data_IF_291561078830
#
_entry.id   IF_291561078830
#
_cell.length_a   1.000
_cell.length_b   1.000
_cell.length_c   1.000
_cell.angle_alpha   90.00
_cell.angle_beta   90.00
_cell.angle_gamma   90.00
#
_symmetry.space_group_name_H-M   'P 1'
#
loop_
_entity.id
_entity.type
_entity.pdbx_description
1 polymer ?
#
# COMPACT_ATOMS: atom_id res chain seq x y z
N UNK A 1 44.77 -17.23 -5.95
CA UNK A 1 44.16 -16.39 -6.09
C UNK A 1 43.01 -15.96 -6.67
N UNK A 2 42.01 -17.55 -6.79
CA UNK A 2 41.02 -18.13 -7.36
C UNK A 2 39.52 -17.61 -6.70
N UNK A 3 39.41 -17.15 -5.21
CA UNK A 3 38.60 -17.38 -4.13
C UNK A 3 37.44 -16.38 -4.33
N UNK A 4 37.87 -15.34 -5.09
CA UNK A 4 36.65 -13.85 -5.28
C UNK A 4 35.71 -14.77 -6.14
N UNK A 5 35.67 -14.96 -7.50
CA UNK A 5 35.16 -15.41 -9.03
C UNK A 5 34.28 -16.57 -8.36
N UNK A 6 34.80 -17.54 -7.47
CA UNK A 6 33.82 -18.51 -7.23
C UNK A 6 32.74 -18.43 -5.86
N UNK A 7 33.14 -17.09 -5.54
CA UNK A 7 32.25 -16.87 -4.39
C UNK A 7 31.18 -15.84 -5.33
N UNK A 8 31.32 -14.91 -6.30
CA UNK A 8 30.73 -14.72 -7.28
C UNK A 8 29.58 -15.26 -8.05
N UNK A 9 30.02 -16.47 -8.24
CA UNK A 9 29.29 -17.33 -9.13
C UNK A 9 28.10 -18.23 -8.21
N UNK A 10 28.74 -18.31 -6.97
CA UNK A 10 27.74 -19.54 -6.40
C UNK A 10 27.04 -18.58 -5.06
N UNK A 11 27.05 -17.39 -4.91
CA UNK A 11 26.76 -17.25 -4.09
C UNK A 11 25.90 -15.76 -4.38
N UNK A 12 26.55 -14.84 -5.00
CA UNK A 12 26.01 -12.95 -5.44
C UNK A 12 25.35 -13.37 -6.59
N UNK A 13 25.66 -14.39 -7.50
CA UNK A 13 24.62 -14.21 -8.62
C UNK A 13 23.20 -14.66 -8.72
N UNK A 14 23.09 -15.83 -7.83
CA UNK A 14 22.03 -16.73 -6.89
C UNK A 14 21.26 -16.19 -6.51
N UNK A 15 21.59 -15.31 -5.65
CA UNK A 15 21.22 -13.80 -4.65
C UNK A 15 20.32 -12.92 -5.93
N UNK A 16 21.26 -12.26 -6.92
CA UNK A 16 20.56 -11.19 -7.58
C UNK A 16 19.58 -12.11 -8.48
N UNK A 17 19.87 -13.03 -8.80
CA UNK A 17 18.70 -14.02 -9.39
C UNK A 17 17.40 -14.03 -8.80
N UNK A 18 17.28 -14.22 -7.44
CA UNK A 18 16.59 -14.57 -6.75
C UNK A 18 15.76 -13.18 -6.35
N UNK A 19 16.89 -12.12 -6.01
CA UNK A 19 15.80 -10.53 -5.64
C UNK A 19 15.61 -10.11 -7.04
N UNK A 20 15.45 -10.31 -8.20
CA UNK A 20 15.29 -10.15 -9.20
C UNK A 20 13.63 -10.82 -9.79
N UNK A 21 14.27 -11.89 -9.43
CA UNK A 21 12.82 -13.29 -9.63
C UNK A 21 11.69 -12.95 -9.01
N UNK A 22 12.24 -12.98 -7.55
CA UNK A 22 10.96 -12.42 -6.30
C UNK A 22 10.09 -10.81 -7.14
N UNK A 23 10.59 -10.05 -7.26
CA UNK A 23 10.61 -8.88 -7.74
C UNK A 23 9.42 -9.18 -9.17
N UNK A 24 9.87 -10.10 -10.06
CA UNK A 24 9.35 -10.27 -10.91
C UNK A 24 7.72 -11.17 -10.83
N UNK A 25 8.09 -12.28 -10.10
CA UNK A 25 7.12 -13.29 -9.56
C UNK A 25 5.87 -12.41 -9.36
N UNK A 26 6.04 -11.91 -8.12
CA UNK A 26 5.27 -11.17 -7.05
C UNK A 26 4.55 -9.94 -7.72
N UNK A 27 4.91 -9.46 -8.85
CA UNK A 27 4.75 -8.41 -9.70
C UNK A 27 3.50 -9.07 -10.43
N UNK A 28 3.50 -9.90 -11.13
CA UNK A 28 3.20 -10.97 -12.08
C UNK A 28 1.60 -10.88 -11.73
N UNK A 29 2.12 -12.17 -10.14
CA UNK A 29 1.21 -12.79 -9.31
C UNK A 29 -0.02 -11.82 -9.05
N UNK A 30 0.37 -10.79 -8.71
CA UNK A 30 0.11 -9.68 -7.89
C UNK A 30 -1.47 -9.50 -9.14
N UNK A 31 -0.86 -9.06 -10.38
CA UNK A 31 -1.15 -8.60 -11.14
C UNK A 31 -2.61 -9.94 -11.53
N UNK A 32 -2.42 -10.59 -12.05
CA UNK A 32 -2.99 -11.82 -12.48
C UNK A 32 -3.89 -12.20 -11.43
N UNK A 33 -3.53 -11.62 -9.96
CA UNK A 33 -4.68 -12.28 -9.20
C UNK A 33 -5.15 -11.48 -8.67
N UNK A 34 -5.07 -10.08 -8.55
CA UNK A 34 -5.91 -9.11 -7.89
C UNK A 34 -6.26 -8.31 -9.14
N UNK A 35 -5.65 -7.70 -10.11
CA UNK A 35 -6.21 -7.21 -11.32
C UNK A 35 -6.83 -7.79 -12.53
N UNK A 36 -6.57 -8.47 -12.92
CA UNK A 36 -6.72 -9.30 -13.77
C UNK A 36 -8.29 -10.31 -13.42
N UNK A 37 -8.05 -11.08 -12.43
CA UNK A 37 -8.49 -12.06 -12.01
C UNK A 37 -9.91 -11.39 -10.93
N UNK A 38 -9.51 -10.57 -10.11
CA UNK A 38 -10.27 -10.28 -9.36
C UNK A 38 -10.85 -11.33 -8.25
N UNK A 39 -10.15 -12.13 -8.57
CA UNK A 39 -10.04 -13.70 -7.51
C UNK A 39 -10.18 -13.38 -6.13
N UNK A 40 -9.46 -12.94 -5.75
CA UNK A 40 -8.75 -12.79 -3.91
C UNK A 40 -9.03 -10.63 -3.88
N UNK A 41 -10.30 -10.79 -2.92
CA UNK A 41 -10.85 -9.90 -2.33
C UNK A 41 -10.09 -9.15 -1.25
N UNK A 42 -8.65 -9.55 -1.17
CA UNK A 42 -8.07 -9.12 0.38
C UNK A 42 -8.08 -7.96 0.58
N UNK A 43 -7.40 -7.23 1.51
CA UNK A 43 -7.78 -5.96 2.20
C UNK A 43 -6.01 -5.46 1.62
N UNK A 44 -6.05 -4.30 1.12
CA UNK A 44 -4.95 -3.84 0.76
C UNK A 44 -3.41 -3.51 1.47
N UNK A 45 -3.56 -3.36 3.22
CA UNK A 45 -2.38 -4.16 3.53
C UNK A 45 -2.03 -5.41 3.78
N UNK A 46 -2.64 -6.86 3.23
CA UNK A 46 -2.24 -7.90 2.72
C UNK A 46 -1.48 -7.80 1.38
N UNK A 47 -1.79 -7.61 0.63
CA UNK A 47 -1.28 -7.73 -0.79
C UNK A 47 0.24 -6.41 -0.75
N UNK A 48 -0.03 -5.36 -0.11
CA UNK A 48 0.45 -4.40 -0.39
C UNK A 48 2.46 -4.73 1.37
N UNK A 49 1.67 -5.01 2.13
CA UNK A 49 2.67 -5.79 3.32
C UNK A 49 3.20 -7.22 3.56
N UNK A 50 1.66 -8.04 3.93
CA UNK A 50 2.52 -9.50 4.36
C UNK A 50 3.13 -10.26 3.26
N UNK A 51 2.16 -10.48 2.12
CA UNK A 51 2.53 -10.87 1.11
C UNK A 51 3.75 -11.16 0.27
N UNK A 52 4.22 -9.90 0.14
CA UNK A 52 5.51 -9.38 -0.35
C UNK A 52 6.60 -9.65 0.86
N UNK A 53 6.22 -9.44 2.24
CA UNK A 53 6.82 -9.66 3.38
C UNK A 53 7.47 -11.18 3.46
N UNK A 54 6.77 -11.92 3.49
CA UNK A 54 6.58 -13.71 3.29
C UNK A 54 7.09 -14.25 2.14
N UNK A 55 6.29 -13.93 1.04
CA UNK A 55 7.39 -13.94 -0.03
C UNK A 55 8.29 -14.86 -0.61
N UNK A 56 9.19 -13.93 -0.25
CA UNK A 56 10.54 -14.17 -0.34
C UNK A 56 11.06 -15.70 0.74
N UNK A 57 10.86 -15.55 1.62
CA UNK A 57 10.66 -17.01 2.56
C UNK A 57 10.83 -17.92 1.70
N UNK A 58 10.05 -19.06 1.44
CA UNK A 58 9.93 -19.69 0.46
C UNK A 58 10.73 -20.01 -0.31
N UNK A 59 11.68 -19.26 -1.40
CA UNK A 59 12.66 -19.54 -2.02
C UNK A 59 14.33 -19.38 -1.43
N UNK A 60 14.22 -18.99 -0.40
CA UNK A 60 14.90 -18.60 0.50
C UNK A 60 15.64 -20.16 1.37
N UNK A 61 14.34 -20.44 1.63
CA UNK A 61 14.95 -21.48 3.02
C UNK A 61 14.57 -22.86 1.84
N UNK A 62 14.19 -22.76 0.93
CA UNK A 62 14.31 -24.02 -0.11
C UNK A 62 15.22 -23.96 -0.49
N UNK A 63 15.66 -23.40 -1.57
CA UNK A 63 16.72 -23.00 -2.54
C UNK A 63 18.18 -22.52 -1.71
N UNK A 64 18.33 -21.31 -1.58
CA UNK A 64 19.30 -20.58 -1.34
C UNK A 64 19.84 -20.94 -0.39
N UNK A 65 18.85 -21.18 0.72
CA UNK A 65 20.05 -21.91 1.89
C UNK A 65 20.50 -22.92 2.04
N UNK A 66 20.60 -23.81 0.86
CA UNK A 66 21.80 -24.90 0.17
C UNK A 66 23.13 -23.94 -0.23
N UNK A 67 22.94 -23.09 -0.95
CA UNK A 67 24.28 -22.73 -1.51
C UNK A 67 24.74 -21.13 -0.18
N UNK A 68 23.27 -20.83 0.56
CA UNK A 68 24.34 -20.07 1.47
C UNK A 68 25.47 -20.77 2.81
N UNK A 69 25.01 -21.75 3.26
CA UNK A 69 25.82 -22.97 3.96
C UNK A 69 27.48 -23.39 2.61
N UNK A 70 27.48 -23.11 1.99
CA UNK A 70 28.67 -22.92 1.72
C UNK A 70 29.68 -21.41 2.41
N UNK A 71 29.36 -21.06 2.65
CA UNK A 71 30.09 -20.00 3.46
C UNK A 71 30.82 -20.76 4.70
N UNK A 72 31.52 -20.07 5.28
CA UNK A 72 31.90 -20.72 6.34
C UNK A 72 31.57 -19.91 7.43
N UNK A 73 31.50 -20.58 8.10
CA UNK A 73 30.87 -19.74 9.73
C UNK A 73 31.52 -19.87 11.21
N UNK A 74 31.82 -18.81 11.50
CA UNK A 74 32.40 -19.03 12.99
C UNK A 74 32.14 -19.60 13.78
N UNK A 75 30.49 -19.03 13.46
CA UNK A 75 29.51 -19.60 14.76
C UNK A 75 28.20 -20.12 14.13
N UNK A 76 27.66 -20.97 14.44
CA UNK A 76 26.25 -21.45 14.25
C UNK A 76 25.08 -20.87 14.06
N UNK A 77 25.55 -20.18 14.82
CA UNK A 77 24.20 -18.89 15.26
C UNK A 77 24.00 -17.89 13.51
N UNK A 78 25.22 -17.82 13.12
CA UNK A 78 25.92 -16.88 11.69
C UNK A 78 24.56 -17.91 10.88
N UNK A 79 24.94 -18.77 11.06
CA UNK A 79 24.43 -19.77 9.53
C UNK A 79 22.71 -20.18 9.96
N UNK A 80 22.44 -19.68 10.94
CA UNK A 80 20.72 -19.63 11.26
C UNK A 80 20.25 -18.06 10.67
N UNK A 81 21.18 -17.00 10.95
CA UNK A 81 20.68 -15.77 11.03
C UNK A 81 20.48 -15.24 9.29
N UNK A 82 21.57 -15.45 8.66
CA UNK A 82 21.89 -14.92 7.40
C UNK A 82 20.38 -15.21 6.06
N UNK A 83 19.97 -16.57 6.13
CA UNK A 83 18.85 -16.93 5.37
C UNK A 83 17.86 -15.84 5.88
N UNK A 84 17.80 -15.61 6.93
CA UNK A 84 16.41 -14.50 7.35
C UNK A 84 16.80 -13.26 6.57
N UNK A 85 18.39 -12.45 7.20
CA UNK A 85 18.66 -11.40 6.57
C UNK A 85 18.20 -11.15 5.24
N UNK A 86 18.72 -12.48 4.45
CA UNK A 86 18.48 -12.19 2.90
C UNK A 86 16.81 -12.19 2.29
N UNK A 87 15.96 -12.93 3.05
CA UNK A 87 14.71 -12.68 2.98
C UNK A 87 14.14 -11.16 3.56
N UNK A 88 14.48 -11.08 4.70
CA UNK A 88 14.09 -9.20 4.76
C UNK A 88 14.69 -8.10 4.03
N UNK A 89 15.61 -8.32 3.38
CA UNK A 89 16.29 -7.68 2.20
C UNK A 89 16.09 -7.69 0.94
N UNK A 90 15.11 -8.80 0.40
CA UNK A 90 14.66 -8.98 -0.79
C UNK A 90 12.54 -8.79 -0.11
N UNK A 91 12.36 -8.29 0.77
CA UNK A 91 11.15 -8.20 0.99
C UNK A 91 10.89 -6.58 0.80
N UNK A 92 12.44 -5.91 1.39
CA UNK A 92 11.88 -4.55 1.47
C UNK A 92 11.45 -3.65 -0.11
N UNK A 93 12.20 -3.95 -1.49
CA UNK A 93 11.85 -3.72 -2.35
C UNK A 93 10.34 -4.11 -3.01
N UNK A 94 10.51 -5.48 -2.75
CA UNK A 94 8.79 -5.97 -2.89
C UNK A 94 8.02 -4.76 -2.15
N UNK A 95 7.87 -4.59 -1.09
CA UNK A 95 6.67 -3.69 -0.31
C UNK A 95 7.18 -2.64 -1.00
N UNK A 96 8.16 -1.65 -0.94
CA UNK A 96 8.22 -0.11 -1.88
C UNK A 96 7.39 -0.54 -3.45
N UNK A 97 7.59 -1.77 -4.09
CA UNK A 97 7.06 -2.02 -5.28
C UNK A 97 5.64 -2.24 -5.13
N UNK A 98 4.60 -2.42 -4.33
CA UNK A 98 3.87 -2.54 -4.84
C UNK A 98 2.65 -0.93 -4.41
N UNK A 99 3.26 -0.05 -3.55
CA UNK A 99 3.13 1.35 -3.55
C UNK A 99 2.58 1.79 -4.80
N UNK A 100 3.51 1.32 -5.54
CA UNK A 100 3.42 1.87 -7.64
C UNK A 100 3.02 1.29 -8.19
N UNK A 101 2.77 0.24 -7.78
CA UNK A 101 2.11 -1.39 -9.17
C UNK A 101 0.82 -1.05 -9.77
N UNK A 102 -0.04 -0.48 -8.26
CA UNK A 102 -1.18 -0.13 -8.84
C UNK A 102 -1.04 1.68 -9.80
N UNK A 103 -0.34 1.81 -9.59
CA UNK A 103 0.10 2.98 -10.61
C UNK A 103 0.31 3.15 -11.74
N UNK A 104 1.01 1.94 -11.64
CA UNK A 104 1.57 1.22 -13.33
C UNK A 104 0.26 0.84 -13.84
N UNK A 105 -0.21 -0.19 -13.25
CA UNK A 105 -1.52 -1.02 -13.81
C UNK A 105 -2.41 0.00 -14.20
N UNK A 106 -3.32 0.84 -14.38
CA UNK A 106 -3.97 1.67 -14.36
C UNK A 106 -3.33 3.02 -15.01
N UNK A 107 -4.08 3.24 -16.06
CA UNK A 107 -3.89 4.79 -16.66
C UNK A 107 -5.33 5.52 -16.30
N UNK A 108 -5.29 7.04 -16.24
CA UNK A 108 -6.39 8.24 -16.42
C UNK A 108 -6.67 7.87 -17.20
N UNK A 109 -8.32 7.45 -17.32
CA UNK A 109 -9.34 7.43 -18.40
C UNK A 109 -9.96 8.71 -18.38
N UNK A 110 -10.35 9.75 -19.07
CA UNK A 110 -10.53 10.78 -19.50
C UNK A 110 -11.83 10.38 -19.72
N UNK A 111 -13.13 10.73 -19.04
CA UNK A 111 -14.57 11.01 -19.14
C UNK A 111 -15.13 12.04 -19.42
N UNK A 112 -16.58 12.43 -20.10
CA UNK A 112 -16.80 13.71 -19.83
C UNK A 112 -17.89 14.05 -18.65
N UNK A 113 -18.40 12.43 -17.88
CA UNK A 113 -19.58 12.82 -16.87
C UNK A 113 -19.04 11.70 -16.44
N UNK A 114 -19.60 11.47 -14.99
CA UNK A 114 -19.76 10.12 -14.31
C UNK A 114 -19.74 9.52 -14.31
N UNK A 115 -21.84 9.32 -15.20
CA UNK A 115 -22.37 8.18 -16.09
C UNK A 115 -21.24 7.37 -16.33
N UNK A 116 -20.53 7.49 -17.40
CA UNK A 116 -19.45 7.18 -18.24
C UNK A 116 -18.55 6.28 -17.75
N UNK A 117 -18.61 6.28 -16.70
CA UNK A 117 -17.20 5.57 -15.45
C UNK A 117 -17.66 4.08 -15.55
N UNK A 118 -19.65 3.29 -15.78
CA UNK A 118 -20.11 2.48 -15.53
C UNK A 118 -19.47 1.70 -16.68
N UNK A 119 -19.23 2.18 -17.75
CA UNK A 119 -18.37 1.26 -19.19
C UNK A 119 -17.13 0.92 -18.84
N UNK A 120 -16.65 1.19 -17.77
CA UNK A 120 -15.52 0.93 -17.78
C UNK A 120 -15.02 -0.31 -16.31
N UNK A 121 -15.62 -0.98 -16.22
CA UNK A 121 -15.25 -1.64 -15.12
C UNK A 121 -14.10 -2.22 -14.52
N UNK A 122 -13.27 -2.21 -15.18
CA UNK A 122 -12.02 -2.70 -15.06
C UNK A 122 -11.08 -1.54 -14.32
N UNK A 123 -11.70 -0.29 -14.84
CA UNK A 123 -10.89 0.86 -14.80
C UNK A 123 -10.98 1.40 -13.35
N UNK A 124 -9.75 2.13 -12.92
CA UNK A 124 -9.38 2.70 -11.13
C UNK A 124 -9.50 4.07 -11.50
N UNK A 125 -8.94 4.69 -12.31
CA UNK A 125 -8.50 6.03 -12.31
C UNK A 125 -9.29 7.02 -13.66
N UNK A 126 -9.97 8.05 -12.52
CA UNK A 126 -10.95 8.83 -13.85
C UNK A 126 -10.35 10.00 -13.88
N UNK A 127 -10.01 11.15 -14.74
CA UNK A 127 -10.24 12.05 -14.99
C UNK A 127 -11.76 12.57 -15.50
N UNK A 128 -12.86 13.45 -14.50
CA UNK A 128 -14.46 13.51 -15.47
C UNK A 128 -14.29 15.31 -15.45
N UNK A 129 -14.81 15.46 -16.69
CA UNK A 129 -14.36 17.04 -17.21
C UNK A 129 -15.15 17.62 -16.55
N UNK A 130 -16.79 17.19 -16.50
CA UNK A 130 -17.67 18.25 -15.74
C UNK A 130 -18.59 16.98 -14.99
N UNK A 131 -18.46 17.61 -13.67
CA UNK A 131 -19.43 16.79 -12.77
C UNK A 131 -19.97 17.97 -11.52
N UNK A 132 -21.09 18.10 -11.51
CA UNK A 132 -21.64 18.40 -10.61
C UNK A 132 -21.95 17.90 -9.36
N UNK A 133 -21.67 18.46 -7.77
CA UNK A 133 -22.05 17.48 -6.30
C UNK A 133 -23.12 17.73 -5.91
N UNK A 134 -23.77 16.82 -5.17
CA UNK A 134 -25.05 17.43 -4.48
C UNK A 134 -24.54 17.59 -3.26
N UNK A 135 -23.64 18.52 -3.05
CA UNK A 135 -23.22 19.01 -1.36
C UNK A 135 -24.14 19.07 -0.20
N UNK A 136 -25.84 19.42 -0.94
CA UNK A 136 -26.39 19.71 0.45
C UNK A 136 -27.04 18.34 0.61
N UNK A 137 -26.91 17.20 -0.01
CA UNK A 137 -27.29 15.58 0.02
C UNK A 137 -25.56 15.17 0.60
N UNK A 138 -24.71 15.38 1.02
CA UNK A 138 -23.71 14.67 1.14
C UNK A 138 -23.46 14.43 2.91
N UNK A 139 -23.66 13.34 3.26
CA UNK A 139 -23.67 12.30 3.95
C UNK A 139 -22.33 12.30 5.04
N UNK A 140 -22.63 12.06 6.00
CA UNK A 140 -21.13 12.38 6.97
C UNK A 140 -21.00 11.14 7.88
N UNK A 141 -19.87 10.35 8.40
CA UNK A 141 -20.09 9.48 9.42
C UNK A 141 -18.72 9.33 10.30
N UNK A 142 -18.72 9.21 11.58
CA UNK A 142 -17.50 9.60 12.32
C UNK A 142 -17.18 8.34 12.97
N UNK A 143 -16.06 7.90 12.68
CA UNK A 143 -15.27 6.50 13.23
C UNK A 143 -14.12 7.02 13.97
N UNK A 144 -14.44 6.59 15.49
CA UNK A 144 -13.47 7.24 16.55
C UNK A 144 -13.17 5.47 17.13
N UNK A 145 -11.50 5.56 16.73
CA UNK A 145 -10.61 4.34 17.44
C UNK A 145 -10.19 4.49 18.15
N UNK A 146 -9.81 4.23 19.48
CA UNK A 146 -9.21 4.17 20.74
C UNK A 146 -8.27 2.46 20.73
N UNK A 147 -7.07 3.22 20.90
CA UNK A 147 -6.23 2.50 21.24
C UNK A 147 -5.58 2.32 22.25
N UNK A 148 -6.06 1.76 23.34
CA UNK A 148 -5.06 1.69 24.97
C UNK A 148 -4.08 0.80 25.08
N UNK A 149 -2.77 1.60 24.87
CA UNK A 149 -1.45 1.14 25.27
C UNK A 149 -0.99 1.50 26.72
N UNK A 150 -1.48 0.54 27.18
CA UNK A 150 -0.90 0.72 28.79
C UNK A 150 0.80 -0.08 28.51
N UNK A 151 1.88 1.45 29.15
CA UNK A 151 2.30 0.74 30.00
C UNK A 151 2.52 2.02 31.03
N UNK A 152 2.19 3.32 30.43
CA UNK A 152 2.65 4.79 31.20
C UNK A 152 1.76 5.77 31.01
N UNK A 153 0.04 5.29 30.78
CA UNK A 153 -1.32 5.36 30.59
C UNK A 153 -1.31 6.67 30.10
N UNK A 154 -0.98 7.07 28.96
CA UNK A 154 -1.71 7.21 28.00
C UNK A 154 -2.10 6.69 26.76
N UNK A 155 -3.34 7.21 26.50
CA UNK A 155 -4.18 7.21 25.37
C UNK A 155 -3.87 7.88 23.98
N UNK A 156 -3.91 6.61 22.94
CA UNK A 156 -3.85 7.38 21.82
C UNK A 156 -5.42 7.04 21.00
N UNK A 157 -5.74 7.94 20.27
CA UNK A 157 -7.15 7.73 19.87
C UNK A 157 -6.80 8.06 17.74
N UNK A 158 -7.02 7.37 16.85
CA UNK A 158 -7.11 7.61 15.94
C UNK A 158 -8.52 8.41 15.26
N UNK A 159 -8.93 9.53 15.28
CA UNK A 159 -10.26 9.69 14.52
C UNK A 159 -10.46 9.40 12.98
N UNK A 160 -11.59 9.27 12.72
CA UNK A 160 -11.67 9.17 11.19
C UNK A 160 -12.71 9.92 10.72
N UNK A 161 -12.78 10.91 9.88
CA UNK A 161 -14.12 11.45 9.14
C UNK A 161 -14.46 11.22 8.03
N UNK A 162 -15.04 11.05 7.39
CA UNK A 162 -15.65 10.19 5.89
C UNK A 162 -17.07 11.29 5.76
N UNK A 163 -16.76 11.61 4.77
CA UNK A 163 -17.48 11.77 4.06
C UNK A 163 -18.51 11.37 2.64
N UNK A 164 -19.43 10.98 2.08
CA UNK A 164 -20.19 10.38 0.98
C UNK A 164 -21.35 10.86 0.32
N UNK A 165 -21.61 11.08 -0.74
CA UNK A 165 -22.46 12.41 -1.22
C UNK A 165 -22.53 11.34 -2.76
N UNK A 166 -23.92 11.95 -3.66
CA UNK A 166 -23.91 11.83 -4.95
C UNK A 166 -23.42 12.85 -5.76
N UNK A 167 -23.02 12.23 -6.94
CA UNK A 167 -22.61 13.60 -8.34
C UNK A 167 -24.04 13.57 -8.88
N UNK A 168 -24.30 14.88 -8.77
CA UNK A 168 -25.83 15.51 -9.61
C UNK A 168 -26.37 14.41 -10.93
N UNK A 169 -27.40 13.68 -10.24
CA UNK A 169 -27.84 12.97 -11.58
C UNK A 169 -27.76 11.87 -11.85
N UNK A 170 -26.89 11.52 -10.58
CA UNK A 170 -26.35 10.33 -10.78
C UNK A 170 -27.15 9.16 -8.91
N UNK A 171 -27.90 8.30 -9.60
CA UNK A 171 -28.53 7.58 -7.88
C UNK A 171 -27.47 6.51 -7.47
N UNK A 172 -26.28 5.86 -8.49
CA UNK A 172 -25.29 4.65 -8.09
C UNK A 172 -24.15 5.05 -7.69
N UNK A 173 -23.68 6.54 -8.20
CA UNK A 173 -22.17 6.91 -8.31
C UNK A 173 -22.07 7.74 -6.90
N UNK A 174 -21.33 7.80 -6.09
CA UNK A 174 -21.13 8.36 -5.14
C UNK A 174 -19.71 8.95 -5.20
N UNK A 175 -19.37 10.21 -4.58
CA UNK A 175 -18.02 10.63 -4.09
C UNK A 175 -17.64 10.57 -2.55
N UNK A 176 -16.51 10.08 -2.44
CA UNK A 176 -16.07 9.83 -0.99
C UNK A 176 -14.85 10.90 -0.37
N UNK A 177 -15.00 11.43 0.24
CA UNK A 177 -14.01 12.53 1.15
C UNK A 177 -13.43 11.49 2.14
N UNK A 178 -12.00 11.09 2.81
CA UNK A 178 -11.62 10.85 3.91
C UNK A 178 -10.78 11.95 4.89
N UNK A 179 -11.14 12.35 5.76
CA UNK A 179 -10.33 12.45 6.65
C UNK A 179 -9.59 11.94 8.09
N UNK A 180 -8.22 12.06 8.36
CA UNK A 180 -7.93 11.28 9.86
C UNK A 180 -6.97 12.39 10.39
N UNK A 181 -7.15 11.82 11.70
CA UNK A 181 -6.14 12.49 12.59
C UNK A 181 -5.64 11.41 13.82
N UNK A 182 -4.91 11.91 14.49
CA UNK A 182 -3.91 10.82 15.47
C UNK A 182 -3.73 11.67 16.69
N UNK A 183 -4.54 11.36 17.68
CA UNK A 183 -4.61 12.07 19.09
C UNK A 183 -3.54 11.34 19.90
N UNK A 184 -2.04 12.10 20.40
CA UNK A 184 -1.09 11.00 20.83
C UNK A 184 -1.15 11.82 22.22
N UNK A 185 -1.31 10.70 23.47
CA UNK A 185 -1.01 10.98 24.83
C UNK A 185 -2.27 12.16 25.52
N UNK A 186 -3.26 11.43 25.18
CA UNK A 186 -4.56 11.72 25.87
C UNK A 186 -4.70 11.41 27.28
N UNK A 187 -4.48 11.89 28.47
CA UNK A 187 -4.45 11.85 29.65
C UNK A 187 -5.56 12.31 30.56
N UNK A 188 -6.79 12.98 29.60
CA UNK A 188 -7.82 13.95 30.56
C UNK A 188 -8.99 13.49 29.58
N UNK A 189 -10.01 12.77 29.71
CA UNK A 189 -11.27 12.47 29.00
C UNK A 189 -11.51 13.92 28.31
N UNK A 190 -11.87 15.24 29.11
CA UNK A 190 -12.57 16.65 28.63
C UNK A 190 -12.05 17.04 27.29
N UNK A 191 -9.84 16.81 27.57
CA UNK A 191 -9.16 17.21 26.51
C UNK A 191 -9.40 16.39 25.33
N UNK A 192 -9.61 15.22 25.35
CA UNK A 192 -10.11 14.31 23.88
C UNK A 192 -11.34 15.01 23.39
N UNK A 193 -12.53 15.49 24.42
CA UNK A 193 -13.60 15.83 23.49
C UNK A 193 -13.01 17.06 22.82
N UNK A 194 -12.83 17.55 23.23
CA UNK A 194 -12.47 19.69 23.00
C UNK A 194 -11.31 19.04 21.91
N UNK A 195 -10.07 18.55 21.00
CA UNK A 195 -8.97 17.68 20.17
C UNK A 195 -10.26 17.13 18.95
N UNK A 196 -11.21 16.34 19.39
CA UNK A 196 -12.15 15.20 18.44
C UNK A 196 -12.90 16.71 18.18
N UNK A 197 -13.72 17.49 19.20
CA UNK A 197 -14.59 18.49 18.26
C UNK A 197 -13.56 19.66 17.65
N UNK A 198 -12.82 20.03 17.67
CA UNK A 198 -11.46 21.12 16.98
C UNK A 198 -11.58 20.13 15.57
N UNK A 199 -11.05 19.04 15.60
CA UNK A 199 -10.90 18.12 14.32
C UNK A 199 -12.13 17.77 13.45
N UNK A 200 -12.88 17.65 14.00
CA UNK A 200 -14.68 17.62 13.22
C UNK A 200 -14.96 18.65 12.72
N UNK A 201 -14.79 19.92 12.97
CA UNK A 201 -15.06 21.45 12.56
C UNK A 201 -14.05 21.44 11.66
N UNK A 202 -12.80 21.16 11.73
CA UNK A 202 -11.92 21.75 10.83
C UNK A 202 -12.04 20.90 9.70
N UNK A 203 -12.13 19.42 9.75
CA UNK A 203 -12.24 18.31 8.37
C UNK A 203 -13.84 19.09 7.74
N UNK A 204 -14.62 19.27 8.63
CA UNK A 204 -15.73 19.76 7.86
C UNK A 204 -15.95 21.21 7.17
N UNK A 205 -15.18 22.11 7.98
CA UNK A 205 -14.90 23.20 7.12
C UNK A 205 -13.88 23.05 6.05
N UNK A 206 -13.03 22.30 6.06
CA UNK A 206 -12.25 22.04 4.96
C UNK A 206 -12.90 21.74 3.40
N UNK A 207 -13.70 20.56 3.83
CA UNK A 207 -14.47 19.94 3.37
C UNK A 207 -15.88 20.79 2.50
N UNK A 208 -16.39 21.95 3.30
CA UNK A 208 -17.38 22.85 2.60
C UNK A 208 -16.45 23.62 1.43
N UNK A 209 -15.18 24.02 1.83
CA UNK A 209 -14.36 25.21 1.35
C UNK A 209 -13.80 24.35 -0.28
N UNK A 210 -14.13 23.25 0.39
CA UNK A 210 -13.01 22.34 -1.01
C UNK A 210 -13.91 22.61 -2.24
N UNK A 211 -12.54 22.92 -3.17
CA UNK A 211 -12.76 22.99 -4.59
C UNK A 211 -12.77 21.75 -5.33
N UNK A 212 -13.92 21.11 -5.87
CA UNK A 212 -13.37 19.29 -5.88
C UNK A 212 -12.72 19.44 -7.73
N UNK A 213 -13.20 20.74 -8.51
CA UNK A 213 -12.17 20.96 -9.78
C UNK A 213 -10.96 21.09 -9.85
N UNK A 214 -10.41 21.20 -8.88
CA UNK A 214 -9.17 21.73 -8.40
C UNK A 214 -8.39 19.85 -8.88
N UNK A 215 -9.24 18.86 -8.62
CA UNK A 215 -8.03 17.13 -8.60
C UNK A 215 -8.27 16.94 -9.47
N UNK A 216 -7.08 16.23 -10.13
CA UNK A 216 -6.60 15.72 -11.44
C UNK A 216 -7.08 14.71 -11.90
N UNK A 217 -7.74 13.77 -10.74
CA UNK A 217 -8.59 12.47 -11.06
C UNK A 217 -9.09 12.38 -9.66
N UNK A 218 -9.99 11.15 -10.27
CA UNK A 218 -10.91 10.30 -9.21
C UNK A 218 -10.10 9.18 -8.93
N UNK A 219 -10.42 8.14 -7.87
CA UNK A 219 -9.64 7.24 -8.03
C UNK A 219 -11.45 5.96 -7.48
N UNK A 220 -11.39 5.41 -8.51
CA UNK A 220 -12.78 3.90 -7.91
C UNK A 220 -12.08 2.96 -6.84
N UNK A 221 -12.86 3.09 -5.48
CA UNK A 221 -12.92 2.21 -4.78
C UNK A 221 -13.83 0.70 -5.07
N UNK A 222 -12.69 -0.10 -4.82
CA UNK A 222 -12.75 -1.28 -5.50
C UNK A 222 -13.46 -2.68 -4.14
N UNK A 223 -12.43 -2.73 -2.97
CA UNK A 223 -12.46 -3.37 -1.99
C UNK A 223 -13.68 -3.30 -1.55
N UNK A 224 -14.32 -4.28 -0.77
CA UNK A 224 -15.81 -4.10 0.13
C UNK A 224 -15.41 -3.34 0.97
N UNK A 225 -14.05 -3.74 1.46
CA UNK A 225 -13.80 -3.33 2.77
C UNK A 225 -13.08 -1.75 2.71
N UNK A 226 -12.42 -1.40 1.70
CA UNK A 226 -12.08 0.16 1.67
C UNK A 226 -13.81 1.04 1.51
N UNK A 227 -14.77 -0.03 0.76
CA UNK A 227 -16.25 0.88 0.46
C UNK A 227 -16.79 1.14 1.87
N UNK A 228 -16.23 0.25 2.84
CA UNK A 228 -17.49 0.19 3.65
C UNK A 228 -17.77 1.83 5.08
N UNK A 229 -16.94 2.36 5.00
CA UNK A 229 -16.79 3.85 5.78
C UNK A 229 -17.36 4.79 5.09
N UNK A 230 -18.23 4.63 3.54
CA UNK A 230 -18.47 5.66 2.84
C UNK A 230 -19.88 4.99 2.44
N UNK A 231 -20.09 3.63 2.43
CA UNK A 231 -21.61 2.91 2.68
C UNK A 231 -22.02 3.37 3.96
N UNK A 232 -21.09 3.64 5.13
CA UNK A 232 -21.83 3.52 6.71
C UNK A 232 -22.01 4.97 6.47
N UNK A 233 -21.00 5.94 6.07
CA UNK A 233 -21.76 7.49 5.88
C UNK A 233 -23.14 7.68 4.62
N UNK A 234 -23.64 6.77 3.99
CA UNK A 234 -24.47 7.05 3.17
C UNK A 234 -25.60 6.13 4.04
N UNK A 235 -25.60 5.83 4.37
CA UNK A 235 -26.47 4.77 5.57
C UNK A 235 -26.96 5.63 6.63
N UNK A 236 -26.10 6.71 7.19
CA UNK A 236 -26.36 7.71 8.30
C UNK A 236 -27.27 8.54 7.75
N UNK A 237 -27.31 8.98 6.57
CA UNK A 237 -28.33 9.20 5.91
C UNK A 237 -29.56 8.90 5.53
N UNK A 238 -30.23 7.74 5.57
CA UNK A 238 -30.99 6.88 5.12
C UNK A 238 -30.63 6.71 3.61
N UNK A 239 -29.63 6.69 2.54
CA UNK A 239 -28.96 6.17 1.63
C UNK A 239 -28.36 4.69 1.31
N UNK A 240 -29.34 3.77 0.89
CA UNK A 240 -29.12 2.79 0.39
C UNK A 240 -28.17 2.65 -0.87
N UNK A 241 -26.89 2.44 -0.45
CA UNK A 241 -25.80 2.50 -1.40
C UNK A 241 -25.64 0.97 -1.35
N UNK A 242 -26.76 0.33 -2.21
CA UNK A 242 -26.28 -1.44 -3.22
C UNK A 242 -24.60 -1.44 -3.33
N UNK A 243 -24.43 -2.78 -3.17
CA UNK A 243 -23.40 -3.25 -3.82
C UNK A 243 -22.61 -3.14 -4.66
N UNK A 244 -23.41 -2.77 -6.23
CA UNK A 244 -22.92 -2.38 -7.23
C UNK A 244 -22.55 -0.76 -6.79
N UNK A 245 -22.96 0.00 -6.15
CA UNK A 245 -22.60 1.44 -6.08
C UNK A 245 -21.17 1.80 -5.98
N UNK A 246 -20.77 2.82 -7.40
CA UNK A 246 -19.55 3.34 -6.97
C UNK A 246 -19.22 4.34 -6.10
N UNK A 247 -18.03 4.02 -5.71
CA UNK A 247 -17.41 5.18 -4.95
C UNK A 247 -15.98 5.91 -5.01
N UNK A 248 -16.17 7.18 -5.35
CA UNK A 248 -14.85 7.85 -6.26
C UNK A 248 -14.85 8.54 -5.17
N UNK A 249 -12.96 8.38 -5.28
CA UNK A 249 -11.99 9.29 -4.10
C UNK A 249 -11.55 9.85 -4.59
N UNK A 250 -11.67 11.73 -4.60
CA UNK A 250 -10.81 12.55 -5.38
C UNK A 250 -9.16 12.57 -5.02
N UNK A 251 -8.14 12.76 -6.20
CA UNK A 251 -7.07 13.18 -5.40
C UNK A 251 -6.50 13.97 -6.63
N UNK A 252 -5.09 14.80 -5.65
CA UNK A 252 -4.92 16.01 -6.37
C UNK A 252 -3.46 15.95 -7.22
N UNK A 253 -2.64 15.34 -6.63
CA UNK A 253 -1.69 14.44 -7.13
C UNK A 253 -1.80 13.88 -8.68
N UNK A 254 -1.00 14.83 -9.80
CA UNK A 254 -0.91 13.71 -10.73
C UNK A 254 0.12 12.29 -10.71
N UNK A 255 -0.92 11.35 -11.25
CA UNK A 255 -0.83 9.71 -11.37
C UNK A 255 0.82 9.36 -11.89
N UNK A 256 1.22 10.21 -13.01
CA UNK A 256 2.07 10.16 -13.68
C UNK A 256 3.26 10.59 -13.11
N UNK A 257 3.47 11.22 -12.05
CA UNK A 257 4.40 12.64 -11.72
C UNK A 257 5.71 11.66 -11.01
N UNK A 258 5.40 10.50 -10.80
CA UNK A 258 6.71 9.74 -9.89
C UNK A 258 7.11 8.02 -10.76
N UNK A 259 6.51 7.78 -11.70
CA UNK A 259 6.70 6.72 -12.15
C UNK A 259 8.34 6.31 -12.72
N UNK A 260 9.19 7.02 -13.40
CA UNK A 260 10.18 7.68 -13.57
C UNK A 260 11.32 7.68 -12.26
N UNK A 261 10.86 8.59 -11.48
CA UNK A 261 11.46 8.91 -10.07
C UNK A 261 11.32 7.39 -9.42
N UNK A 262 10.05 6.53 -9.22
CA UNK A 262 10.13 5.69 -8.64
C UNK A 262 11.15 4.37 -8.72
N UNK A 263 11.43 4.06 -10.47
CA UNK A 263 12.39 3.21 -11.20
C UNK A 263 13.83 3.80 -10.53
N UNK A 264 14.26 4.92 -10.93
CA UNK A 264 15.69 4.96 -9.81
C UNK A 264 15.48 5.00 -8.52
N UNK A 265 14.72 5.16 -7.76
CA UNK A 265 14.65 5.05 -6.38
C UNK A 265 14.78 3.34 -5.80
N UNK A 266 13.85 2.63 -6.78
CA UNK A 266 14.13 1.21 -6.89
C UNK A 266 15.40 0.34 -7.02
N UNK A 267 16.06 1.52 -8.17
CA UNK A 267 17.78 0.98 -8.67
C UNK A 267 18.88 1.17 -7.34
N UNK A 268 18.15 2.84 -6.54
CA UNK A 268 19.26 2.94 -5.65
C UNK A 268 18.96 2.01 -4.13
N UNK A 269 17.80 1.41 -3.99
CA UNK A 269 17.26 0.62 -2.87
C UNK A 269 17.79 -0.80 -2.88
N UNK A 270 18.06 -1.66 -4.47
CA UNK A 270 19.09 -2.49 -5.05
C UNK A 270 20.16 -2.55 -4.85
N UNK A 271 20.80 -1.45 -5.07
CA UNK A 271 22.28 -1.05 -4.84
C UNK A 271 22.49 -1.07 -3.50
N UNK A 272 21.99 -0.74 -2.47
CA UNK A 272 21.80 -0.13 -1.24
C UNK A 272 22.03 -1.77 -0.39
N UNK A 273 20.79 -2.39 -0.67
CA UNK A 273 20.34 -3.73 0.15
C UNK A 273 21.67 -4.73 -0.74
N UNK A 274 21.82 -4.91 -1.61
CA UNK A 274 23.11 -5.55 -2.16
C UNK A 274 24.45 -5.26 -1.76
N UNK A 275 24.99 -3.78 -1.22
CA UNK A 275 25.95 -3.59 -0.59
C UNK A 275 26.19 -3.67 1.03
N UNK A 276 25.14 -4.22 1.54
CA UNK A 276 24.53 -4.57 2.94
C UNK A 276 24.95 -6.43 3.05
N UNK A 277 24.49 -6.83 1.84
CA UNK A 277 24.62 -8.25 1.63
C UNK A 277 26.00 -8.62 1.56
N UNK A 278 26.06 -7.65 0.42
CA UNK A 278 27.92 -7.85 0.11
C UNK A 278 28.78 -7.63 1.07
N UNK A 279 28.59 -6.49 2.18
CA UNK A 279 29.39 -6.55 3.49
C UNK A 279 29.66 -7.17 4.20
N UNK A 280 27.98 -8.10 4.62
CA UNK A 280 28.30 -9.01 5.45
C UNK A 280 28.74 -10.01 5.19
N UNK A 281 28.76 -10.15 3.65
CA UNK A 281 29.18 -11.80 3.25
C UNK A 281 30.79 -11.72 3.42
N UNK A 282 31.30 -10.68 2.18
CA UNK A 282 32.71 -10.80 1.54
C UNK A 282 33.32 -10.93 2.53
N UNK A 283 33.28 -10.61 3.57
CA UNK A 283 34.99 -11.10 4.74
C UNK A 283 34.73 -12.55 4.72
N UNK A 284 33.99 -13.34 4.08
CA UNK A 284 33.85 -14.79 4.84
C UNK A 284 34.27 -15.48 3.77
N UNK A 285 35.21 -16.74 4.44
CA UNK A 285 35.58 -17.49 2.89
C UNK A 285 34.60 -18.42 2.87
N UNK A 286 34.55 -19.45 1.75
CA UNK A 286 33.98 -20.46 0.99
C UNK A 286 34.54 -21.68 2.13
N UNK A 287 33.69 -22.41 2.98
CA UNK A 287 34.06 -23.61 3.38
C UNK A 287 34.83 -24.55 2.34
N UNK A 288 35.94 -25.36 2.65
CA UNK A 288 36.18 -26.37 2.38
C UNK A 288 35.76 -27.57 2.04
N UNK A 289 34.99 -27.58 3.22
CA UNK A 289 34.23 -29.15 3.56
C UNK A 289 34.01 -29.90 2.16
N UNK A 290 33.61 -29.60 1.16
CA UNK A 290 32.77 -30.52 0.26
C UNK A 290 33.51 -30.71 -1.19
N UNK A 291 34.92 -31.41 -1.03
CA UNK A 291 34.91 -32.55 -1.56
C UNK A 291 35.23 -33.87 -1.42
#
# INVERSE_FOLDING_TARGET
>A
MFKFSTKWQKIYLPFIALLIGSFFSYNILRWLLDFELGWVTLPKWAWNFWIPFFFPWIPIFIWYRKKLNLLDYRHDKLRRTIPFLCAFLISLPLIISQFNLHKAAFEIITVQVPATIKNYPEERYFRINRFGLEKKLTCEDTLLSINIRGMRGGNNAKIYLNFAGRFEGQETIYFGVHYQDQLNNIKKYEKQNEEVAVFLNESRLAFTKQDFQEFAYFEKVVAPVDKKPYIDALSACNIDAGEDSLILIPRKRSHHFDLGRSIFDYGIAFIVLFSIFFLFTFRRKISNSMN
#
